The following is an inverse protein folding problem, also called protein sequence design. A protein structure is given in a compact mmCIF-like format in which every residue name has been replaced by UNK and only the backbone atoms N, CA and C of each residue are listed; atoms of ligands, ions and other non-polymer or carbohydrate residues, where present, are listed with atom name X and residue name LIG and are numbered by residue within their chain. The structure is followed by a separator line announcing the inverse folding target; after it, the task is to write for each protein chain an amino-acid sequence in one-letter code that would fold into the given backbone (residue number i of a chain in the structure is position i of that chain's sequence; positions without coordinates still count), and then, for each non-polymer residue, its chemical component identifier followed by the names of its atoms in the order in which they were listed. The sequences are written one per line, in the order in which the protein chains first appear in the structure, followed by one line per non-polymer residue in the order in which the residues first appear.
data_IF_423149948205
#
_entry.id   IF_423149948205
#
_cell.length_a   1.000
_cell.length_b   1.000
_cell.length_c   1.000
_cell.angle_alpha   90.00
_cell.angle_beta   90.00
_cell.angle_gamma   90.00
#
_symmetry.space_group_name_H-M   'P 1'
#
loop_
_entity.id
_entity.type
_entity.pdbx_description
1 polymer ?
#
# COMPACT_ATOMS: atom_id res chain seq x y z
N UNK A 1 -18.51 -34.01 -30.78
CA UNK A 1 -17.98 -32.56 -30.77
C UNK A 1 -17.94 -32.92 -29.24
N UNK A 2 -15.99 -32.80 -29.56
CA UNK A 2 -15.06 -32.54 -28.38
C UNK A 2 -15.41 -30.98 -28.16
N UNK A 3 -15.38 -30.75 -26.44
CA UNK A 3 -15.15 -29.22 -26.13
C UNK A 3 -13.88 -28.95 -26.38
N UNK A 4 -13.95 -27.85 -27.29
CA UNK A 4 -11.76 -27.40 -27.49
C UNK A 4 -11.61 -26.93 -26.54
N UNK A 5 -10.41 -27.45 -25.82
CA UNK A 5 -9.92 -26.44 -24.90
C UNK A 5 -9.82 -24.71 -25.08
N UNK A 6 -10.59 -24.03 -24.22
CA UNK A 6 -10.35 -22.47 -24.37
C UNK A 6 -9.32 -22.26 -23.87
N UNK A 7 -8.45 -22.58 -24.76
CA UNK A 7 -7.18 -22.01 -24.17
C UNK A 7 -6.99 -20.41 -24.19
N UNK A 8 -7.68 -20.40 -22.69
CA UNK A 8 -7.32 -18.92 -22.17
C UNK A 8 -6.09 -18.01 -22.49
N UNK A 9 -6.39 -17.63 -23.80
CA UNK A 9 -5.32 -16.16 -24.27
C UNK A 9 -5.28 -15.64 -23.05
N UNK A 10 -4.44 -15.25 -22.04
CA UNK A 10 -4.17 -14.61 -21.17
C UNK A 10 -3.22 -13.63 -22.32
N UNK A 11 -4.13 -12.13 -22.18
CA UNK A 11 -3.68 -11.48 -23.36
C UNK A 11 -2.38 -11.21 -23.28
N UNK A 12 -1.73 -11.46 -23.81
CA UNK A 12 -0.25 -10.64 -23.73
C UNK A 12 -0.24 -10.01 -24.35
N UNK A 13 -0.97 -8.64 -24.16
CA UNK A 13 -0.74 -7.22 -23.97
C UNK A 13 0.30 -6.78 -23.45
N UNK A 14 1.13 -6.29 -24.61
CA UNK A 14 2.52 -6.31 -24.82
C UNK A 14 2.87 -4.92 -24.06
N UNK A 15 3.93 -5.05 -23.46
CA UNK A 15 5.12 -4.79 -22.18
C UNK A 15 4.09 -2.59 -21.54
N UNK A 16 3.12 -2.09 -22.85
CA UNK A 16 2.35 -0.37 -22.20
C UNK A 16 1.37 -1.09 -21.41
N UNK A 17 1.08 -2.47 -21.23
CA UNK A 17 -0.32 -2.65 -20.16
C UNK A 17 -0.16 -3.10 -18.99
N UNK A 18 1.52 -3.69 -19.33
CA UNK A 18 2.25 -3.80 -17.71
C UNK A 18 2.34 -2.47 -17.01
N UNK A 19 3.24 -1.37 -17.74
CA UNK A 19 3.36 -0.27 -17.67
C UNK A 19 2.32 0.34 -16.63
N UNK A 20 0.96 0.24 -17.31
CA UNK A 20 -0.87 0.95 -16.88
C UNK A 20 -0.65 0.14 -15.76
N UNK A 21 -0.37 -1.25 -15.68
CA UNK A 21 -1.15 -1.83 -14.05
C UNK A 21 -0.09 -1.31 -13.07
N UNK A 22 1.24 -1.15 -13.11
CA UNK A 22 2.75 -0.77 -12.36
C UNK A 22 2.25 0.56 -11.96
N UNK A 23 2.08 1.66 -12.74
CA UNK A 23 1.64 2.89 -12.36
C UNK A 23 0.48 2.81 -11.22
N UNK A 24 -0.72 2.35 -11.99
CA UNK A 24 -1.83 2.33 -10.56
C UNK A 24 -1.52 2.07 -9.73
N UNK A 25 -0.54 0.44 -9.51
CA UNK A 25 -0.38 -0.31 -8.16
C UNK A 25 0.69 0.95 -7.32
N UNK A 26 1.69 1.41 -8.19
CA UNK A 26 2.60 2.34 -7.09
C UNK A 26 1.86 4.11 -6.77
N UNK A 27 0.80 3.97 -7.20
CA UNK A 27 -0.06 5.30 -6.77
C UNK A 27 -1.05 4.99 -6.00
N UNK A 28 -1.73 3.59 -6.00
CA UNK A 28 -2.44 3.28 -4.90
C UNK A 28 -1.87 3.01 -3.90
N UNK A 29 -0.26 2.57 -3.70
CA UNK A 29 0.60 2.32 -2.39
C UNK A 29 1.11 3.35 -1.90
N UNK A 30 1.33 4.02 -3.01
CA UNK A 30 1.88 5.85 -2.81
C UNK A 30 0.58 6.05 -1.73
N UNK A 31 -0.39 6.07 -2.12
CA UNK A 31 -1.89 6.44 -1.28
C UNK A 31 -1.75 5.88 0.04
N UNK A 32 -1.37 4.72 0.07
CA UNK A 32 -1.50 3.88 1.16
C UNK A 32 -0.64 4.60 1.96
N UNK A 33 0.48 4.63 2.03
CA UNK A 33 2.14 5.13 2.21
C UNK A 33 1.61 6.70 2.92
N UNK A 34 1.19 7.39 2.47
CA UNK A 34 0.50 8.92 2.77
C UNK A 34 -0.35 8.38 3.88
N UNK A 35 -1.54 7.64 4.08
CA UNK A 35 -2.36 7.41 4.85
C UNK A 35 -2.35 6.79 5.95
N UNK A 36 -0.81 5.92 6.08
CA UNK A 36 -0.20 5.47 6.98
C UNK A 36 0.31 6.01 7.76
N UNK A 37 1.48 7.18 7.21
CA UNK A 37 2.31 8.30 7.77
C UNK A 37 0.86 9.39 8.54
N UNK A 38 0.17 9.60 7.88
CA UNK A 38 -1.24 10.65 8.63
C UNK A 38 -1.69 9.66 9.52
N UNK A 39 -2.17 8.37 9.71
CA UNK A 39 -2.54 7.90 11.15
C UNK A 39 -1.38 7.81 11.97
N UNK A 40 -0.28 7.89 11.50
CA UNK A 40 1.20 7.48 13.03
C UNK A 40 1.21 9.10 13.29
N UNK A 41 1.17 10.27 12.80
CA UNK A 41 1.18 11.38 12.87
C UNK A 41 0.23 12.16 13.55
N UNK A 42 -1.14 11.42 13.40
CA UNK A 42 -2.38 11.53 14.20
C UNK A 42 -2.00 11.44 15.56
N UNK A 43 -1.48 9.67 15.95
CA UNK A 43 -0.99 9.33 16.97
C UNK A 43 -0.69 9.91 17.64
N UNK A 44 0.91 10.52 17.07
CA UNK A 44 2.27 11.07 18.24
C UNK A 44 1.42 13.28 18.34
N UNK A 45 0.54 13.42 17.17
CA UNK A 45 -0.03 15.01 17.41
C UNK A 45 -0.60 14.75 18.86
N UNK A 46 -1.98 13.45 19.14
CA UNK A 46 -2.81 13.44 20.11
C UNK A 46 -2.40 12.64 21.11
N UNK A 47 -0.83 12.60 21.17
CA UNK A 47 0.03 11.94 21.93
C UNK A 47 -0.90 10.55 22.98
N UNK A 48 -1.70 10.32 22.02
CA UNK A 48 -2.60 8.41 22.09
C UNK A 48 -1.03 7.70 22.70
N UNK A 49 -1.52 6.66 24.02
CA UNK A 49 -0.36 6.33 24.59
C UNK A 49 0.70 6.92 25.12
N UNK A 50 0.86 8.43 25.14
CA UNK A 50 2.05 9.15 25.91
C UNK A 50 3.31 9.09 24.58
N UNK A 51 2.82 8.42 23.49
CA UNK A 51 3.73 8.52 22.12
C UNK A 51 4.52 9.83 21.68
N UNK A 52 4.10 11.19 21.65
CA UNK A 52 4.64 12.33 21.29
C UNK A 52 5.19 12.38 22.27
N UNK A 53 4.99 12.20 23.74
CA UNK A 53 5.59 12.43 25.00
C UNK A 53 7.42 11.85 24.88
N UNK A 54 6.96 10.58 24.69
CA UNK A 54 8.30 9.45 25.01
C UNK A 54 8.89 9.66 23.69
N UNK A 55 8.83 10.09 22.24
CA UNK A 55 9.58 10.68 21.27
C UNK A 55 10.24 12.02 21.59
N UNK A 56 9.49 12.93 22.38
CA UNK A 56 10.33 14.26 22.80
C UNK A 56 11.07 13.73 23.95
N UNK A 57 11.35 13.05 24.78
CA UNK A 57 11.76 12.86 25.66
C UNK A 57 13.03 11.44 25.23
N UNK A 58 12.69 10.96 24.07
CA UNK A 58 13.93 10.23 23.79
C UNK A 58 15.21 10.90 23.96
N UNK A 59 16.35 10.24 23.63
CA UNK A 59 17.82 11.12 23.28
C UNK A 59 18.23 11.23 21.46
N UNK A 60 17.14 10.25 21.16
CA UNK A 60 17.73 10.69 19.46
C UNK A 60 16.11 10.26 19.00
N UNK A 61 15.03 11.33 19.23
CA UNK A 61 13.81 11.65 18.85
C UNK A 61 13.80 11.50 17.33
N UNK A 62 14.08 11.97 16.57
CA UNK A 62 14.35 11.42 15.06
C UNK A 62 14.16 9.94 14.76
N UNK A 63 14.87 9.45 15.27
CA UNK A 63 14.68 8.03 15.51
C UNK A 63 13.99 6.93 15.81
N UNK A 64 13.23 7.50 17.39
CA UNK A 64 11.76 7.39 17.59
C UNK A 64 10.51 7.54 17.56
N UNK A 65 10.62 8.31 16.30
CA UNK A 65 9.30 8.60 15.19
C UNK A 65 9.54 8.21 14.22
N UNK A 66 10.93 7.64 13.64
CA UNK A 66 10.80 6.57 12.34
C UNK A 66 10.64 5.40 12.99
N UNK A 67 10.29 4.89 14.00
CA UNK A 67 10.33 3.55 14.72
C UNK A 67 9.04 3.57 14.36
N UNK A 68 8.10 4.17 14.84
CA UNK A 68 6.74 4.48 14.67
C UNK A 68 6.11 5.25 13.68
N UNK A 69 6.71 5.71 12.80
CA UNK A 69 6.02 5.96 11.39
C UNK A 69 6.71 4.82 10.50
N UNK A 70 7.53 4.01 10.52
CA UNK A 70 7.58 3.14 9.55
C UNK A 70 7.07 1.59 9.25
N UNK A 71 6.45 1.39 10.61
CA UNK A 71 5.41 -0.07 10.45
C UNK A 71 4.00 0.76 9.82
N UNK A 72 3.64 1.84 10.22
CA UNK A 72 2.06 2.60 9.59
C UNK A 72 2.43 2.56 8.37
N UNK A 73 3.28 3.08 7.87
CA UNK A 73 3.93 3.56 5.95
C UNK A 73 3.85 2.30 5.81
N UNK A 74 4.60 0.85 6.27
CA UNK A 74 4.41 0.01 5.84
C UNK A 74 3.25 -0.85 4.70
N UNK A 75 2.35 -0.74 6.29
CA UNK A 75 1.11 -1.48 6.28
C UNK A 75 0.13 -0.63 5.53
N UNK A 76 -0.02 0.89 5.60
CA UNK A 76 -0.53 1.34 4.85
C UNK A 76 -0.19 1.24 3.17
N UNK A 77 0.96 0.99 3.04
CA UNK A 77 1.40 0.71 1.59
C UNK A 77 0.89 -0.36 0.79
N UNK A 78 1.13 -1.58 1.96
CA UNK A 78 0.35 -2.70 1.91
C UNK A 78 -1.02 -2.83 1.34
N UNK A 79 -1.97 -1.99 2.04
CA UNK A 79 -3.52 -1.80 2.16
C UNK A 79 -3.41 -1.32 1.43
N UNK A 80 -2.91 -0.02 0.48
CA UNK A 80 -2.97 0.92 -0.93
C UNK A 80 -2.70 -0.06 -1.88
N UNK A 81 -1.79 -0.35 -2.16
CA UNK A 81 -1.32 -1.79 -2.86
C UNK A 81 -2.34 -2.96 -3.34
N UNK A 82 -3.00 -3.65 -2.10
CA UNK A 82 -4.36 -4.40 -1.87
C UNK A 82 -5.25 -4.32 -3.05
N UNK A 83 -5.96 -2.85 -2.12
CA UNK A 83 -6.73 -2.20 -2.85
C UNK A 83 -7.04 -1.58 -4.18
N UNK A 84 -5.85 -1.35 -4.77
CA UNK A 84 -5.60 -0.94 -5.76
C UNK A 84 -5.58 -2.15 -6.97
N UNK A 85 -5.21 -2.77 -6.70
CA UNK A 85 -5.16 -4.37 -7.32
C UNK A 85 -6.74 -5.07 -7.05
N UNK A 86 -7.50 -4.97 -6.32
CA UNK A 86 -8.98 -5.35 -6.02
C UNK A 86 -9.68 -5.68 -7.62
N UNK A 87 -9.60 -3.92 -8.90
CA UNK A 87 -10.07 -3.94 -9.78
C UNK A 87 -9.84 -5.22 -10.66
N UNK A 88 -8.51 -5.33 -10.69
CA UNK A 88 -8.26 -5.95 -11.37
C UNK A 88 -8.30 -7.36 -11.15
N UNK A 89 -8.33 -8.04 -10.46
CA UNK A 89 -8.77 -9.36 -9.86
C UNK A 89 -10.13 -9.47 -10.19
N UNK A 90 -11.32 -8.64 -10.08
CA UNK A 90 -12.25 -8.54 -10.30
C UNK A 90 -12.46 -9.06 -11.98
N UNK A 91 -11.66 -8.74 -12.99
CA UNK A 91 -11.42 -8.41 -13.99
C UNK A 91 -11.94 -10.03 -14.93
N UNK A 92 -10.51 -10.93 -14.03
CA UNK A 92 -10.25 -12.32 -14.25
C UNK A 92 -11.15 -13.25 -13.56
N UNK A 93 -12.02 -12.82 -12.77
CA UNK A 93 -12.93 -13.56 -11.53
C UNK A 93 -14.63 -13.90 -12.66
N UNK A 94 -14.44 -13.50 -14.33
CA UNK A 94 -15.17 -13.80 -14.83
C UNK A 94 -14.79 -14.30 -16.27
#
# INVERSE_FOLDING_TARGET
MAPQPQTRTIPQAGSRNQRRILRHLAMSALSGLLAGAVAAGVLMILDIGSIGTLIARSTAPLLAAATVLAPFALIGTAAGAAIGLLPYLRKFRR
#
